data_IF_759286293409
#
_entry.id   IF_759286293409
#
_cell.length_a   1.000
_cell.length_b   1.000
_cell.length_c   1.000
_cell.angle_alpha   90.00
_cell.angle_beta   90.00
_cell.angle_gamma   90.00
#
_symmetry.space_group_name_H-M   'P 1'
#
loop_
_entity.id
_entity.type
_entity.pdbx_description
1 polymer ?
#
# COMPACT_ATOMS: atom_id res chain seq x y z
N UNK A 1 -7.00 26.08 0.66
CA UNK A 1 -7.08 25.25 0.07
C UNK A 1 -5.97 24.30 0.58
N UNK A 2 -4.90 24.73 0.42
CA UNK A 2 -3.00 23.91 0.77
C UNK A 2 -2.93 23.78 2.38
N UNK A 3 -3.41 25.09 3.25
CA UNK A 3 -3.55 24.94 4.40
C UNK A 3 -4.40 23.58 5.20
N UNK A 4 -5.53 23.57 4.59
CA UNK A 4 -6.32 22.03 4.61
C UNK A 4 -5.91 20.86 4.51
N UNK A 5 -5.50 20.64 3.32
CA UNK A 5 -4.29 19.18 2.96
C UNK A 5 -3.57 19.36 3.92
N UNK A 6 -2.57 20.43 4.26
CA UNK A 6 -1.50 20.30 4.94
C UNK A 6 -1.97 20.02 6.75
N UNK A 7 -3.27 20.42 7.41
CA UNK A 7 -3.62 19.84 8.35
C UNK A 7 -4.02 18.50 8.60
N UNK A 8 -4.57 17.71 7.28
CA UNK A 8 -5.05 16.89 7.35
C UNK A 8 -4.05 15.66 7.35
N UNK A 9 -3.10 15.95 6.73
CA UNK A 9 -1.71 15.20 6.45
C UNK A 9 -1.46 14.89 7.82
N UNK A 10 -0.67 15.89 8.76
CA UNK A 10 -0.28 16.68 10.26
C UNK A 10 -1.35 15.30 11.07
N UNK A 11 -2.44 15.59 10.80
CA UNK A 11 -3.50 14.93 11.48
C UNK A 11 -3.34 13.47 11.54
N UNK A 12 -3.17 12.96 9.88
CA UNK A 12 -3.05 11.33 9.59
C UNK A 12 -1.55 10.66 10.62
N UNK A 13 -0.37 11.76 10.35
CA UNK A 13 0.59 11.47 10.69
C UNK A 13 0.34 11.35 12.30
N UNK A 14 0.21 12.63 12.70
CA UNK A 14 -0.25 12.30 14.25
C UNK A 14 -1.30 10.75 14.92
N UNK A 15 -2.12 10.26 14.42
CA UNK A 15 -2.71 9.21 14.48
C UNK A 15 -1.81 8.02 14.36
N UNK A 16 -1.21 8.46 12.96
CA UNK A 16 -0.81 6.95 12.60
C UNK A 16 0.62 6.62 13.71
N UNK A 17 1.18 7.71 14.24
CA UNK A 17 2.33 7.91 15.23
C UNK A 17 2.00 7.47 16.33
N UNK A 18 1.29 8.35 16.73
CA UNK A 18 0.55 8.20 17.93
C UNK A 18 -0.12 6.98 18.68
N UNK A 19 -0.90 5.71 17.61
CA UNK A 19 -1.03 4.98 17.39
C UNK A 19 0.08 3.51 17.29
N UNK A 20 1.23 4.02 16.51
CA UNK A 20 2.24 3.30 16.71
C UNK A 20 2.96 3.06 17.78
N UNK A 21 3.01 3.97 18.25
CA UNK A 21 4.30 4.32 18.97
C UNK A 21 3.64 4.67 20.94
N UNK A 22 2.58 5.24 20.77
CA UNK A 22 2.32 5.50 22.17
C UNK A 22 1.12 5.15 22.73
N UNK A 23 0.51 4.22 21.66
CA UNK A 23 -1.09 3.39 21.59
C UNK A 23 -0.98 2.02 22.22
N UNK A 24 0.28 1.45 22.54
CA UNK A 24 -0.17 0.15 23.25
C UNK A 24 -0.40 -0.94 22.23
N UNK A 25 -1.01 -2.12 23.19
CA UNK A 25 -1.92 -2.81 22.90
C UNK A 25 -3.32 -2.52 21.90
N UNK A 26 -3.86 -1.47 22.32
CA UNK A 26 -4.89 -0.39 21.65
C UNK A 26 -4.43 -0.18 20.44
N UNK A 27 -3.10 0.57 19.86
CA UNK A 27 -2.58 0.97 18.91
C UNK A 27 -2.63 0.11 17.89
N UNK A 28 -1.84 -1.03 18.29
CA UNK A 28 -2.12 -2.39 17.50
C UNK A 28 -3.33 -2.78 16.80
N UNK A 29 -3.89 -2.95 17.86
CA UNK A 29 -5.40 -3.19 17.23
C UNK A 29 -6.32 -2.69 16.27
N UNK A 30 -5.78 -1.49 16.35
CA UNK A 30 -6.72 -0.19 15.28
C UNK A 30 -5.77 -0.34 14.42
N UNK A 31 -4.51 -0.59 14.47
CA UNK A 31 -3.76 -0.37 13.06
C UNK A 31 -3.68 -1.61 12.40
N UNK A 32 -4.11 -2.83 12.64
CA UNK A 32 -3.77 -4.52 12.40
C UNK A 32 -4.62 -4.28 11.13
N UNK A 33 -5.90 -3.49 10.96
CA UNK A 33 -6.65 -4.14 9.41
C UNK A 33 -5.79 -2.96 8.52
N UNK A 34 -5.03 -2.35 8.73
CA UNK A 34 -4.22 -1.52 7.92
C UNK A 34 -3.17 -2.05 7.58
N UNK A 35 -2.47 -2.44 9.11
CA UNK A 35 -1.13 -3.70 7.99
C UNK A 35 -1.48 -4.53 7.35
N UNK A 36 -2.77 -5.61 7.51
CA UNK A 36 -3.27 -6.65 6.81
C UNK A 36 -3.32 -6.04 5.29
N UNK A 37 -3.88 -4.85 5.38
CA UNK A 37 -4.24 -4.13 3.90
C UNK A 37 -2.50 -4.05 3.61
N UNK A 38 -2.00 -3.52 3.68
CA UNK A 38 -0.50 -3.49 3.20
C UNK A 38 0.52 -4.41 2.82
N UNK A 39 -0.03 -5.47 3.66
CA UNK A 39 0.07 -6.57 3.37
C UNK A 39 -0.49 -7.51 1.87
N UNK A 40 -1.98 -7.31 1.77
CA UNK A 40 -2.51 -7.38 0.97
C UNK A 40 -1.89 -6.83 -0.96
N UNK A 41 -1.44 -5.16 -0.68
CA UNK A 41 -1.24 -4.36 -1.70
C UNK A 41 0.30 -5.23 -1.82
N UNK A 42 1.18 -5.51 -1.10
CA UNK A 42 2.52 -5.84 -1.79
C UNK A 42 2.56 -7.71 -1.82
N UNK A 43 1.70 -8.29 -1.72
CA UNK A 43 1.30 -9.52 -2.48
C UNK A 43 0.47 -9.35 -3.76
N UNK A 44 -0.29 -8.66 -3.83
CA UNK A 44 -1.10 -7.88 -5.00
C UNK A 44 -0.02 -7.31 -5.84
N UNK A 45 1.35 -6.67 -5.54
CA UNK A 45 2.37 -6.60 -6.52
C UNK A 45 3.18 -7.40 -6.53
N UNK A 46 3.55 -8.20 -6.07
CA UNK A 46 3.99 -9.93 -6.66
C UNK A 46 3.29 -10.29 -7.98
N UNK A 47 1.90 -10.44 -7.63
CA UNK A 47 1.15 -11.06 -8.36
C UNK A 47 0.58 -10.31 -9.39
N UNK A 48 0.28 -8.99 -9.57
CA UNK A 48 0.74 -7.95 -10.78
C UNK A 48 2.51 -7.89 -11.95
N UNK A 49 2.94 -7.71 -10.57
CA UNK A 49 4.57 -8.44 -11.41
C UNK A 49 4.73 -10.08 -12.22
N UNK A 50 4.06 -10.86 -11.60
CA UNK A 50 4.33 -12.10 -12.39
C UNK A 50 3.04 -11.70 -13.85
N UNK A 51 2.09 -11.80 -13.30
CA UNK A 51 1.11 -11.37 -14.45
C UNK A 51 2.07 -10.14 -15.93
N UNK A 52 2.06 -9.35 -15.87
CA UNK A 52 2.69 -8.47 -16.34
C UNK A 52 3.91 -8.50 -17.35
N UNK A 53 4.89 -9.89 -16.64
CA UNK A 53 5.80 -10.69 -17.39
C UNK A 53 5.52 -11.65 -17.89
N UNK A 54 4.02 -12.27 -17.94
CA UNK A 54 3.61 -13.71 -18.69
C UNK A 54 3.81 -14.40 -17.93
N UNK A 55 3.71 -14.54 -16.93
CA UNK A 55 3.25 -15.41 -15.58
C UNK A 55 2.20 -15.53 -15.06
N UNK A 56 1.61 -16.22 -14.49
CA UNK A 56 0.22 -16.35 -13.21
C UNK A 56 0.61 -16.68 -12.15
N UNK A 57 -0.64 -15.87 -11.49
CA UNK A 57 -1.11 -16.72 -10.05
C UNK A 57 -1.38 -17.24 -9.50
N UNK A 58 -1.21 -18.43 -8.51
CA UNK A 58 -1.66 -19.68 -8.19
C UNK A 58 -2.79 -19.18 -7.11
N UNK A 59 -2.05 -18.81 -5.93
CA UNK A 59 -2.56 -18.43 -4.44
C UNK A 59 -2.67 -16.70 -4.46
N UNK A 60 -2.76 -15.95 -3.39
CA UNK A 60 -2.57 -14.81 -2.32
C UNK A 60 -2.94 -15.57 -1.34
N UNK A 61 -1.78 -15.59 0.09
CA UNK A 61 -2.10 -15.88 1.08
C UNK A 61 -1.80 -14.10 2.39
N UNK A 62 -2.57 -14.13 3.13
CA UNK A 62 -2.41 -13.65 4.35
C UNK A 62 -2.64 -14.00 5.44
N UNK A 63 -1.30 -14.10 6.55
CA UNK A 63 -1.48 -14.75 7.66
C UNK A 63 -2.38 -13.79 8.62
N UNK A 64 -2.34 -14.50 10.12
CA UNK A 64 -2.90 -13.73 10.96
C UNK A 64 -1.76 -12.82 11.78
N UNK A 65 -1.10 -13.77 11.37
CA UNK A 65 0.35 -12.69 12.09
C UNK A 65 0.71 -11.07 11.21
N UNK A 66 -0.15 -11.04 10.23
CA UNK A 66 0.43 -10.01 9.01
C UNK A 66 1.46 -10.54 7.92
N UNK A 67 2.08 -11.47 8.19
CA UNK A 67 2.73 -12.17 7.17
C UNK A 67 1.59 -12.50 5.96
N UNK A 68 2.45 -12.15 4.85
CA UNK A 68 1.72 -12.75 3.44
C UNK A 68 2.99 -13.50 2.72
N UNK A 69 1.81 -14.44 1.26
CA UNK A 69 2.87 -14.49 0.65
C UNK A 69 2.07 -15.14 -0.98
N UNK A 70 2.73 -14.64 -2.21
CA UNK A 70 2.28 -14.49 -3.47
C UNK A 70 2.94 -15.90 -3.87
N UNK A 71 2.15 -17.38 -4.46
CA UNK A 71 2.51 -18.03 -5.22
C UNK A 71 2.25 -17.96 -6.85
N UNK A 72 3.30 -17.68 -7.65
CA UNK A 72 3.31 -17.44 -9.42
C UNK A 72 4.01 -18.61 -9.84
N UNK A 73 3.59 -18.98 -10.96
CA UNK A 73 4.13 -19.44 -11.80
C UNK A 73 4.59 -19.24 -13.11
N UNK A 74 5.65 -18.72 -13.57
CA UNK A 74 6.44 -18.22 -14.49
C UNK A 74 6.44 -16.61 -13.95
N UNK A 75 7.16 -16.20 -15.43
CA UNK A 75 6.85 -14.62 -14.98
C UNK A 75 8.59 -14.52 -14.88
N UNK A 76 8.72 -13.08 -14.97
CA UNK A 76 10.39 -12.59 -14.49
C UNK A 76 10.62 -12.68 -12.75
N UNK A 77 11.81 -13.35 -12.42
CA UNK A 77 11.36 -13.39 -11.22
C UNK A 77 11.89 -12.01 -10.28
N UNK A 78 12.89 -11.63 -10.53
CA UNK A 78 13.39 -9.92 -9.97
C UNK A 78 12.05 -9.04 -9.94
N UNK A 79 11.01 -8.87 -11.27
CA UNK A 79 10.19 -8.09 -11.29
C UNK A 79 9.30 -7.98 -10.63
N UNK A 80 8.76 -9.83 -9.86
CA UNK A 80 7.70 -10.65 -9.21
C UNK A 80 8.36 -9.99 -7.69
N UNK A 81 9.89 -10.13 -7.54
CA UNK A 81 10.22 -9.85 -5.94
C UNK A 81 10.33 -8.16 -5.67
N UNK A 82 10.38 -7.35 -6.53
CA UNK A 82 10.39 -5.77 -6.34
C UNK A 82 8.71 -5.31 -6.68
N UNK A 83 8.35 -6.25 -7.20
CA UNK A 83 6.58 -6.26 -7.26
C UNK A 83 6.08 -5.50 -6.02
N UNK A 84 6.63 -6.25 -4.59
CA UNK A 84 5.95 -6.29 -3.51
C UNK A 84 6.19 -4.81 -2.80
N UNK A 85 7.47 -4.59 -2.85
CA UNK A 85 7.36 -3.28 -1.53
C UNK A 85 7.33 -1.89 -2.32
N UNK A 86 7.90 -2.11 -3.92
CA UNK A 86 7.76 -0.79 -4.55
C UNK A 86 6.30 -0.87 -5.36
N UNK A 87 5.54 -2.27 -5.39
CA UNK A 87 4.26 -2.11 -5.66
C UNK A 87 3.41 -1.80 -4.80
N UNK A 88 3.29 -2.05 -3.44
CA UNK A 88 2.69 -1.56 -2.29
C UNK A 88 2.91 0.04 -1.76
N UNK A 89 4.32 0.21 -2.27
CA UNK A 89 4.80 1.92 -1.89
C UNK A 89 4.52 3.15 -3.42
N UNK A 90 3.94 2.59 -4.63
CA UNK A 90 3.26 2.75 -5.45
C UNK A 90 1.60 2.78 -5.48
N UNK A 91 1.24 1.89 -4.52
CA UNK A 91 -0.34 1.94 -4.42
C UNK A 91 -0.56 2.62 -3.41
N UNK A 92 0.25 2.62 -2.28
CA UNK A 92 0.05 3.64 -1.41
C UNK A 92 0.19 5.44 -2.11
N UNK A 93 1.65 5.53 -3.02
CA UNK A 93 1.53 6.77 -3.34
C UNK A 93 0.24 7.58 -4.38
N UNK A 94 -0.36 5.74 -4.77
CA UNK A 94 -1.38 6.58 -5.78
C UNK A 94 -3.00 6.94 -5.19
N UNK A 95 -3.25 6.15 -4.20
CA UNK A 95 -3.63 6.39 -2.97
C UNK A 95 -3.67 7.88 -2.31
N UNK A 96 -3.03 7.96 -1.54
CA UNK A 96 -2.60 9.39 -1.04
C UNK A 96 -2.82 10.64 -1.89
N UNK A 97 -1.83 10.26 -3.11
CA UNK A 97 -2.56 11.27 -4.19
C UNK A 97 -4.30 12.12 -4.65
N UNK A 98 -4.43 10.66 -5.10
CA UNK A 98 -5.80 11.14 -5.68
C UNK A 98 -6.58 11.56 -4.30
N UNK A 99 -6.39 11.10 -2.97
CA UNK A 99 -7.27 11.05 -2.03
C UNK A 99 -7.14 12.54 -1.54
N UNK A 100 -5.64 13.40 -1.90
CA UNK A 100 -5.12 14.84 -1.66
C UNK A 100 -5.64 15.57 -2.62
N UNK A 101 -6.11 15.00 -4.32
CA UNK A 101 -6.07 16.03 -5.34
C UNK A 101 -7.12 15.70 -5.84
N UNK A 102 -7.79 14.94 -5.95
CA UNK A 102 -8.92 14.46 -6.90
C UNK A 102 -10.34 14.37 -6.02
N UNK A 103 -11.14 14.90 -4.94
CA UNK A 103 -12.01 14.12 -4.11
C UNK A 103 -13.12 13.71 -5.32
N UNK A 104 -13.37 13.85 -6.40
CA UNK A 104 -14.19 13.15 -7.17
C UNK A 104 -13.80 11.72 -7.61
N UNK A 105 -12.07 11.66 -7.90
CA UNK A 105 -11.77 10.02 -8.10
C UNK A 105 -11.60 9.34 -6.61
N UNK A 106 -11.76 9.67 -5.51
CA UNK A 106 -11.84 9.18 -4.41
C UNK A 106 -12.69 7.84 -4.22
N UNK A 107 -14.19 8.12 -4.37
CA UNK A 107 -14.80 6.65 -4.30
C UNK A 107 -14.52 5.84 -5.07
N UNK A 108 -14.55 6.26 -6.62
CA UNK A 108 -14.03 5.21 -7.80
C UNK A 108 -12.66 4.49 -7.46
N UNK A 109 -11.87 5.24 -6.91
CA UNK A 109 -10.44 4.77 -5.94
C UNK A 109 -10.49 3.74 -5.29
N UNK A 110 -11.55 3.80 -4.29
CA UNK A 110 -11.90 2.95 -2.96
C UNK A 110 -12.74 1.59 -3.77
N UNK A 111 -13.52 1.90 -4.80
CA UNK A 111 -14.37 0.80 -5.22
C UNK A 111 -13.32 0.37 -6.12
N UNK A 112 -12.21 0.66 -6.81
CA UNK A 112 -11.54 -0.36 -7.61
C UNK A 112 -10.72 -1.10 -6.81
N UNK A 113 -10.17 -0.48 -5.56
CA UNK A 113 -9.16 -1.23 -4.35
C UNK A 113 -10.25 -2.33 -3.49
N UNK A 114 -11.78 -2.01 -3.29
CA UNK A 114 -12.68 -3.07 -2.54
C UNK A 114 -12.54 -4.05 -3.70
N UNK A 115 -12.87 -3.88 -4.99
CA UNK A 115 -13.28 -4.82 -6.33
C UNK A 115 -11.94 -5.67 -6.02
N UNK A 116 -10.53 -5.16 -6.62
CA UNK A 116 -9.44 -5.69 -6.16
C UNK A 116 -9.79 -6.93 -4.98
N UNK A 117 -9.73 -6.81 -3.91
CA UNK A 117 -9.71 -7.49 -2.81
C UNK A 117 -10.67 -8.80 -2.83
N UNK A 118 -12.01 -8.16 -3.31
CA UNK A 118 -13.54 -9.46 -3.95
C UNK A 118 -12.36 -10.08 -4.67
N UNK A 119 -12.12 -9.88 -5.89
CA UNK A 119 -11.26 -10.16 -7.12
C UNK A 119 -10.61 -11.58 -6.75
N UNK A 120 -9.51 -11.06 -5.77
CA UNK A 120 -8.20 -11.81 -5.04
C UNK A 120 -9.32 -12.83 -4.16
N UNK A 121 -10.06 -12.63 -3.23
CA UNK A 121 -10.51 -13.69 -2.72
C UNK A 121 -11.45 -14.49 -2.96
N UNK A 122 -11.91 -14.91 -4.51
CA UNK A 122 -12.77 -15.42 -5.36
C UNK A 122 -11.33 -16.33 -6.21
N UNK A 123 -10.23 -15.56 -6.85
CA UNK A 123 -10.34 -16.17 -7.50
C UNK A 123 -8.46 -16.59 -7.67
N UNK A 124 -8.19 -16.36 -6.31
CA UNK A 124 -6.42 -16.53 -5.83
C UNK A 124 -7.22 -17.04 -4.22
N UNK A 125 -7.97 -17.53 -4.15
CA UNK A 125 -8.35 -18.62 -2.91
C UNK A 125 -7.33 -19.30 -2.52
N UNK A 126 -7.44 -18.75 -0.87
CA UNK A 126 -5.92 -19.73 -0.46
C UNK A 126 -6.52 -20.22 1.50
N UNK A 127 -6.69 -19.10 1.94
CA UNK A 127 -7.73 -19.20 3.09
C UNK A 127 -8.60 -18.95 3.52
N UNK A 128 -9.50 -19.32 4.68
CA UNK A 128 -10.24 -18.21 5.07
C UNK A 128 -10.54 -17.66 5.73
N UNK A 129 -9.05 -17.24 6.46
CA UNK A 129 -8.67 -15.56 7.36
C UNK A 129 -8.59 -14.64 6.05
N UNK A 130 -7.75 -15.55 5.25
CA UNK A 130 -7.69 -14.33 3.97
C UNK A 130 -8.72 -13.71 3.22
N UNK A 131 -9.38 -14.69 3.14
CA UNK A 131 -11.06 -14.33 2.22
C UNK A 131 -11.73 -13.52 3.11
N UNK A 132 -11.71 -13.74 4.12
CA UNK A 132 -12.88 -13.06 5.38
C UNK A 132 -11.97 -11.66 5.59
N UNK A 133 -10.85 -11.77 6.03
CA UNK A 133 -10.66 -10.13 5.68
C UNK A 133 -10.62 -9.54 4.62
N UNK A 134 -10.39 -10.20 3.48
CA UNK A 134 -10.91 -8.87 2.28
C UNK A 134 -12.21 -9.10 2.26
N UNK A 135 -13.03 -9.63 2.31
CA UNK A 135 -14.48 -9.32 2.35
C UNK A 135 -14.85 -8.47 3.31
N UNK A 136 -14.58 -8.88 4.47
CA UNK A 136 -14.71 -7.86 5.20
C UNK A 136 -14.16 -6.31 5.28
N UNK A 137 -12.71 -6.14 4.96
CA UNK A 137 -12.20 -4.83 4.34
C UNK A 137 -13.09 -3.99 3.19
N UNK A 138 -13.21 -4.92 2.16
CA UNK A 138 -13.96 -4.58 0.74
C UNK A 138 -15.27 -4.12 1.42
N UNK A 139 -15.99 -5.11 2.17
CA UNK A 139 -17.13 -4.28 2.65
C UNK A 139 -17.11 -2.59 3.20
N UNK A 140 -16.25 -2.58 4.35
CA UNK A 140 -16.13 -1.84 5.18
C UNK A 140 -15.82 -0.71 3.68
N UNK A 141 -14.86 -0.76 3.38
CA UNK A 141 -14.87 0.81 2.08
C UNK A 141 -16.04 0.88 1.39
N UNK A 142 -16.49 -0.36 1.07
CA UNK A 142 -18.26 0.08 0.30
C UNK A 142 -19.55 0.84 1.04
N UNK A 143 -19.19 0.35 2.66
CA UNK A 143 -19.92 1.51 3.61
C UNK A 143 -19.32 2.57 3.80
N UNK A 144 -18.31 2.56 3.44
CA UNK A 144 -17.29 4.11 3.58
C UNK A 144 -18.22 4.95 2.12
N UNK A 145 -18.06 4.57 0.90
CA UNK A 145 -18.04 5.11 -0.11
C UNK A 145 -20.11 5.34 -0.49
N UNK A 146 -20.95 4.64 0.67
CA UNK A 146 -22.22 4.66 0.09
C UNK A 146 -22.67 5.26 1.54
N UNK A 147 -22.45 5.50 2.60
CA UNK A 147 -23.08 6.17 3.73
C UNK A 147 -22.28 7.69 4.21
N UNK A 148 -21.15 7.54 3.40
CA UNK A 148 -20.22 8.51 4.13
C UNK A 148 -19.99 10.00 3.40
N UNK A 149 -19.90 10.85 3.73
CA UNK A 149 -18.40 11.83 2.85
C UNK A 149 -17.21 11.67 2.86
N UNK A 150 -16.73 10.73 3.91
CA UNK A 150 -14.99 10.66 4.14
C UNK A 150 -14.09 10.01 3.27
N UNK A 151 -15.07 9.33 2.08
CA UNK A 151 -13.95 8.86 1.08
C UNK A 151 -12.97 9.28 1.16
N UNK A 152 -13.05 10.70 0.74
CA UNK A 152 -11.28 11.01 0.37
C UNK A 152 -10.67 11.31 1.58
N UNK A 153 -10.85 11.37 2.71
CA UNK A 153 -10.11 11.02 3.59
C UNK A 153 -9.73 9.67 4.30
N UNK A 154 -10.86 8.78 3.98
CA UNK A 154 -9.77 6.95 4.29
C UNK A 154 -9.16 6.88 3.44
N UNK A 155 -9.44 7.36 1.91
CA UNK A 155 -8.16 7.19 0.75
C UNK A 155 -6.78 7.69 1.34
N UNK A 156 -6.99 8.87 1.60
CA UNK A 156 -6.13 10.27 1.96
C UNK A 156 -4.88 8.99 3.12
N UNK A 157 -6.21 8.37 4.19
CA UNK A 157 -5.27 8.22 5.28
C UNK A 157 -4.45 6.76 4.92
N UNK A 158 -5.41 5.64 4.14
CA UNK A 158 -4.71 4.59 3.98
C UNK A 158 -3.80 4.81 2.87
N UNK A 159 -3.20 5.12 2.15
CA UNK A 159 -2.62 5.82 1.41
C UNK A 159 -0.85 6.21 2.33
N UNK A 160 -1.15 6.73 3.05
CA UNK A 160 -0.02 7.66 3.73
C UNK A 160 0.20 6.54 5.25
N UNK A 161 -0.61 5.88 5.15
CA UNK A 161 -0.30 4.91 6.36
C UNK A 161 0.37 3.47 5.23
N UNK A 162 0.09 3.30 4.47
CA UNK A 162 0.68 2.01 3.24
C UNK A 162 1.86 2.80 3.21
N UNK A 163 2.24 3.78 2.96
CA UNK A 163 3.77 4.54 3.18
C UNK A 163 4.05 4.09 3.87
N UNK A 164 4.20 4.78 5.01
CA UNK A 164 4.76 4.77 6.24
C UNK A 164 4.76 3.38 7.17
N UNK A 165 4.14 2.73 6.91
CA UNK A 165 4.37 0.98 7.11
C UNK A 165 5.22 0.24 6.01
N UNK A 166 5.68 0.56 4.65
CA UNK A 166 6.42 -0.26 3.98
C UNK A 166 8.07 0.47 4.62
N UNK A 167 8.18 1.77 4.52
CA UNK A 167 9.27 2.36 5.20
C UNK A 167 9.99 1.86 6.66
N UNK A 168 9.06 1.00 6.94
CA UNK A 168 9.40 0.82 8.43
C UNK A 168 9.23 -0.87 8.23
N UNK A 169 8.97 -1.21 7.57
CA UNK A 169 8.79 -2.78 7.26
C UNK A 169 9.96 -3.56 6.50
N UNK A 170 10.66 -2.98 5.79
CA UNK A 170 12.07 -3.34 5.01
C UNK A 170 12.92 -4.73 5.65
N UNK A 171 12.49 -5.65 5.16
CA UNK A 171 13.23 -7.09 6.01
C UNK A 171 14.13 -7.51 4.54
N UNK A 172 14.99 -8.15 5.90
CA UNK A 172 16.34 -8.78 4.99
C UNK A 172 16.86 -10.17 5.20
N UNK A 173 15.91 -10.54 6.13
CA UNK A 173 16.12 -11.87 6.61
C UNK A 173 15.98 -13.02 5.31
N UNK A 174 16.67 -13.93 5.83
CA UNK A 174 16.96 -15.10 4.78
C UNK A 174 16.13 -15.50 3.87
N UNK A 175 14.86 -15.41 4.12
CA UNK A 175 13.40 -15.61 3.14
C UNK A 175 12.82 -14.27 2.81
N UNK A 176 13.46 -12.95 3.12
CA UNK A 176 12.70 -11.98 2.31
C UNK A 176 12.93 -11.97 1.18
N UNK A 177 12.09 -10.82 0.30
CA UNK A 177 12.09 -10.78 -0.68
C UNK A 177 13.44 -10.20 -1.39
N UNK A 178 14.13 -9.04 -0.60
CA UNK A 178 14.91 -8.48 -0.92
C UNK A 178 16.60 -9.68 -0.42
N UNK A 179 16.40 -10.63 0.20
CA UNK A 179 17.54 -11.78 0.15
C UNK A 179 17.30 -12.38 -1.24
N UNK A 180 16.29 -13.14 -1.49
CA UNK A 180 15.75 -13.21 -2.97
C UNK A 180 15.84 -12.62 -3.60
N UNK A 181 15.90 -11.88 -3.55
CA UNK A 181 16.35 -10.40 -5.09
C UNK A 181 17.83 -10.34 -5.44
N UNK A 182 18.78 -10.62 -3.78
CA UNK A 182 19.85 -10.28 -4.30
C UNK A 182 20.76 -11.32 -4.44
N UNK A 183 20.07 -12.29 -4.28
CA UNK A 183 20.54 -13.94 -4.89
C UNK A 183 20.38 -13.97 -6.20
N UNK A 184 19.19 -13.41 -6.53
CA UNK A 184 18.89 -14.01 -8.00
C UNK A 184 19.85 -12.72 -9.33
N UNK A 185 20.25 -11.94 -8.38
CA UNK A 185 20.26 -10.05 -9.52
C UNK A 185 22.22 -10.47 -8.88
N UNK A 186 22.77 -11.33 -8.14
CA UNK A 186 24.54 -11.04 -7.31
C UNK A 186 24.88 -10.27 -7.48
N UNK A 187 24.41 -9.31 -8.10
CA UNK A 187 24.98 -7.91 -8.28
C UNK A 187 25.62 -7.12 -6.90
N UNK A 188 24.65 -6.87 -5.74
CA UNK A 188 24.97 -6.31 -4.90
C UNK A 188 24.29 -7.43 -3.59
N UNK A 189 24.76 -6.98 -2.25
CA UNK A 189 23.88 -7.64 -0.95
C UNK A 189 23.05 -7.14 -0.78
N UNK A 190 21.94 -7.74 -0.64
CA UNK A 190 20.34 -7.86 -0.12
C UNK A 190 20.37 -6.02 0.83
N UNK A 191 21.25 -6.16 1.88
CA UNK A 191 21.32 -4.56 2.40
C UNK A 191 21.47 -3.24 1.57
N UNK A 192 21.85 -3.62 0.27
CA UNK A 192 22.38 -2.90 -0.53
C UNK A 192 21.04 -2.51 -1.42
N UNK A 193 20.29 -3.74 -1.38
CA UNK A 193 18.90 -3.45 -2.63
C UNK A 193 18.56 -2.82 -1.50
N UNK A 194 18.09 -3.11 -0.41
CA UNK A 194 17.82 -2.40 0.88
C UNK A 194 17.44 -1.13 0.57
N UNK A 195 18.36 -0.24 0.68
CA UNK A 195 18.74 1.17 0.74
C UNK A 195 18.25 1.21 -0.56
N UNK A 196 18.48 0.77 -1.70
CA UNK A 196 18.09 1.58 -3.07
C UNK A 196 16.72 1.54 -3.22
N UNK A 197 15.85 0.39 -2.66
CA UNK A 197 14.86 0.53 -2.65
C UNK A 197 13.64 1.29 -1.82
N UNK A 198 14.65 1.72 -0.82
CA UNK A 198 14.14 2.79 0.55
C UNK A 198 14.43 4.46 -0.30
N UNK A 199 15.40 4.10 -1.03
CA UNK A 199 15.84 5.45 -1.55
C UNK A 199 14.11 6.32 -3.34
N UNK A 200 14.00 4.64 -3.36
CA UNK A 200 13.38 5.00 -4.48
C UNK A 200 11.83 5.44 -4.17
N UNK A 201 11.80 4.56 -3.12
CA UNK A 201 10.21 4.70 -1.72
C UNK A 201 10.00 6.33 -1.43
N UNK A 202 10.88 6.55 -1.21
CA UNK A 202 11.08 8.48 -0.19
C UNK A 202 11.17 9.18 -1.53
N UNK A 203 12.05 8.98 -2.83
CA UNK A 203 11.85 9.92 -3.62
C UNK A 203 10.26 9.99 -4.42
N UNK A 204 9.74 8.63 -4.46
CA UNK A 204 8.25 8.73 -5.00
C UNK A 204 7.62 9.56 -3.90
N UNK A 205 7.60 9.38 -2.36
CA UNK A 205 6.88 10.28 -1.65
C UNK A 205 6.93 11.84 -1.91
N UNK A 206 8.62 12.00 -1.51
CA UNK A 206 9.12 13.15 -2.33
C UNK A 206 8.31 13.96 -3.23
N UNK A 207 8.36 12.85 -4.66
CA UNK A 207 7.41 13.74 -5.85
C UNK A 207 5.92 13.86 -6.07
N UNK A 208 5.51 13.00 -5.03
CA UNK A 208 4.19 13.45 -4.28
C UNK A 208 3.46 14.00 -4.11
N UNK A 209 4.35 14.75 -2.49
CA UNK A 209 4.06 15.92 -1.50
C UNK A 209 4.66 16.86 -2.15
N UNK A 210 5.61 17.08 -3.14
CA UNK A 210 5.68 17.82 -3.92
C UNK A 210 4.88 18.49 -5.54
N UNK A 211 4.37 17.64 -5.88
CA UNK A 211 2.89 17.78 -6.77
C UNK A 211 2.00 17.88 -6.09
N UNK A 212 1.27 17.35 -4.96
CA UNK A 212 0.40 17.85 -4.10
C UNK A 212 0.36 19.35 -3.85
N UNK A 213 1.61 20.10 -3.43
CA UNK A 213 1.48 21.53 -3.05
C UNK A 213 2.17 22.30 -3.69
N UNK A 214 2.51 21.79 -5.68
CA UNK A 214 3.18 23.02 -6.27
C UNK A 214 1.82 23.68 -7.32
N UNK A 215 0.92 22.70 -7.55
CA UNK A 215 -0.23 23.13 -8.06
C UNK A 215 -1.20 23.89 -7.58
N UNK A 216 -1.15 24.64 -6.59
CA UNK A 216 -1.81 25.29 -5.62
C UNK A 216 -1.50 27.07 -5.74
N UNK A 217 0.13 26.79 -5.52
CA UNK A 217 0.66 28.62 -6.12
C UNK A 217 -0.03 28.68 -7.60
N UNK A 218 -0.27 28.40 -8.36
CA UNK A 218 -0.89 28.57 -10.05
C UNK A 218 -2.68 29.20 -9.71
N UNK A 219 -3.39 28.18 -8.88
CA UNK A 219 -4.39 28.63 -8.83
C UNK A 219 -4.57 29.92 -7.92
N UNK A 220 -3.72 30.26 -7.46
CA UNK A 220 -4.08 31.66 -6.51
C UNK A 220 -3.19 32.66 -7.07
N UNK A 221 -2.55 32.31 -8.16
CA UNK A 221 -2.07 33.58 -9.29
C UNK A 221 -3.23 33.72 -10.41
N UNK A 222 -4.25 33.32 -10.81
CA UNK A 222 -5.19 33.21 -11.55
C UNK A 222 -6.22 33.87 -11.25
N UNK A 223 -6.76 34.41 -9.56
CA UNK A 223 -7.51 34.97 -9.12
C UNK A 223 -7.27 36.95 -8.70
#
# INVERSE_FOLDING_TARGET
MKKGILYRILIFLGIYFGLRFFGGEIGYKILYPINLLVTFLHELGHALGAILTGGSVAEINISKSGAGFTRTLGGNLPIILMGGYLGSAIFGNILFLIGARSPFLAKPLLGILAASMIFTSVYWFNSMFTTGFLLVFSLFLFLIIWKTSWSREVLMFLGLASILYIIQDFNIGPSSDLAKYAEEMVILPAKAWMYIWLFVVLVLFYFNIKFIFKNFDSEEVSL
#
